data_IF_456567176775
#
_entry.id   IF_456567176775
#
_cell.length_a   1.000
_cell.length_b   1.000
_cell.length_c   1.000
_cell.angle_alpha   90.00
_cell.angle_beta   90.00
_cell.angle_gamma   90.00
#
_symmetry.space_group_name_H-M   'P 1'
#
loop_
_entity.id
_entity.type
_entity.pdbx_description
1 polymer ?
#
# COMPACT_ATOMS: atom_id res chain seq x y z
N UNK A 1 -12.95 20.17 -8.23
CA UNK A 1 -14.04 19.33 -7.04
C UNK A 1 -13.99 17.86 -6.86
N UNK A 2 -13.77 17.08 -8.10
CA UNK A 2 -13.75 15.85 -8.55
C UNK A 2 -12.15 15.61 -8.51
N UNK A 3 -11.64 16.52 -9.63
CA UNK A 3 -9.97 16.96 -9.23
C UNK A 3 -9.35 17.17 -8.23
N UNK A 4 -10.01 18.03 -7.10
CA UNK A 4 -9.03 18.38 -5.94
C UNK A 4 -9.17 17.06 -4.84
N UNK A 5 -10.18 16.07 -4.67
CA UNK A 5 -9.87 15.27 -4.11
C UNK A 5 -9.07 13.87 -4.85
N UNK A 6 -9.31 13.93 -5.86
CA UNK A 6 -7.71 13.10 -6.87
C UNK A 6 -6.42 13.50 -6.18
N UNK A 7 -6.18 14.35 -6.51
CA UNK A 7 -5.09 15.08 -6.18
C UNK A 7 -4.88 14.47 -4.94
N UNK A 8 -5.45 14.78 -3.65
CA UNK A 8 -5.38 14.85 -2.33
C UNK A 8 -5.04 13.68 -1.99
N UNK A 9 -5.96 12.47 -2.74
CA UNK A 9 -6.03 11.58 -2.80
C UNK A 9 -4.63 10.40 -3.43
N UNK A 10 -4.21 10.97 -4.39
CA UNK A 10 -2.94 10.97 -4.56
C UNK A 10 -2.02 11.14 -4.44
N UNK A 11 -1.56 12.41 -3.37
CA UNK A 11 -0.57 13.08 -2.83
C UNK A 11 -0.22 11.86 -1.22
N UNK A 12 -1.83 11.61 -0.59
CA UNK A 12 -2.02 10.81 0.18
C UNK A 12 -1.14 9.46 -0.14
N UNK A 13 -1.57 9.25 -1.35
CA UNK A 13 -0.91 7.75 -1.09
C UNK A 13 0.54 7.46 -1.77
N UNK A 14 0.72 8.54 -2.38
CA UNK A 14 2.72 8.64 -2.46
C UNK A 14 3.06 8.86 -1.43
N UNK A 15 2.84 9.82 -0.44
CA UNK A 15 3.39 10.29 1.34
C UNK A 15 3.07 9.10 2.03
N UNK A 16 2.36 8.34 2.30
CA UNK A 16 2.36 6.94 2.59
C UNK A 16 2.89 5.89 2.79
N UNK A 17 3.43 5.65 1.31
CA UNK A 17 4.20 4.62 0.56
C UNK A 17 5.76 4.32 1.45
N UNK A 18 6.07 4.90 1.80
CA UNK A 18 7.49 4.92 2.19
C UNK A 18 7.31 4.37 3.37
N UNK A 19 6.76 4.75 4.53
CA UNK A 19 6.41 4.27 5.90
C UNK A 19 6.03 2.36 6.07
N UNK A 20 6.07 1.90 5.16
CA UNK A 20 5.83 0.72 4.81
C UNK A 20 7.36 -0.10 4.36
N UNK A 21 8.38 0.55 3.97
CA UNK A 21 9.83 0.18 3.36
C UNK A 21 10.46 0.66 4.63
N UNK A 22 11.58 -0.40 4.96
CA UNK A 22 12.92 -0.58 5.29
C UNK A 22 13.95 0.34 4.83
N UNK A 23 14.86 1.34 4.89
CA UNK A 23 15.82 2.03 4.66
C UNK A 23 16.05 3.45 5.22
N UNK A 24 17.28 3.30 5.96
CA UNK A 24 18.22 4.55 5.76
C UNK A 24 18.90 4.12 4.87
N UNK A 25 19.58 5.72 4.37
CA UNK A 25 20.42 6.39 3.41
C UNK A 25 21.17 4.83 2.80
N UNK A 26 21.23 4.08 4.03
CA UNK A 26 23.13 3.88 3.65
C UNK A 26 23.26 2.26 2.74
N UNK A 27 22.15 2.30 2.01
CA UNK A 27 22.22 0.59 1.25
C UNK A 27 22.16 1.42 -0.09
N UNK A 28 22.88 2.44 -0.83
CA UNK A 28 23.47 3.43 -1.59
C UNK A 28 24.84 3.14 -1.88
N UNK A 29 25.02 1.82 -2.59
CA UNK A 29 26.46 1.38 -2.89
C UNK A 29 27.43 2.23 -3.67
N UNK A 30 27.91 2.57 -3.26
CA UNK A 30 29.20 3.81 -4.25
C UNK A 30 29.08 3.33 -4.99
N UNK A 31 28.54 4.01 -6.14
CA UNK A 31 28.84 4.23 -7.42
C UNK A 31 28.98 5.63 -7.98
N UNK A 32 30.05 6.10 -8.02
CA UNK A 32 30.74 7.46 -8.31
C UNK A 32 30.42 7.99 -9.92
N UNK A 33 29.68 9.25 -9.68
CA UNK A 33 29.08 9.31 -11.01
C UNK A 33 28.59 11.16 -9.99
N UNK A 34 29.28 12.03 -10.06
CA UNK A 34 28.88 13.42 -10.34
C UNK A 34 27.12 13.80 -10.55
N UNK A 35 26.68 14.11 -9.96
CA UNK A 35 25.52 14.61 -10.45
C UNK A 35 24.32 14.86 -9.07
N UNK A 36 24.90 15.81 -8.13
CA UNK A 36 24.35 16.28 -6.70
C UNK A 36 23.16 16.50 -6.83
N UNK A 37 21.92 16.11 -6.86
CA UNK A 37 20.85 16.43 -6.62
C UNK A 37 20.05 15.44 -5.69
N UNK A 38 20.52 15.01 -4.63
CA UNK A 38 20.01 14.30 -3.73
C UNK A 38 19.69 15.18 -2.78
N UNK A 39 18.83 15.98 -2.70
CA UNK A 39 17.89 16.35 -1.57
C UNK A 39 17.38 16.11 -0.62
N UNK A 40 17.75 15.55 1.13
CA UNK A 40 16.89 15.53 1.62
C UNK A 40 16.05 14.09 1.68
N UNK A 41 16.29 13.11 2.04
CA UNK A 41 15.48 12.49 2.64
C UNK A 41 15.03 12.97 4.00
N UNK A 42 13.72 13.72 3.79
CA UNK A 42 13.01 14.35 4.75
C UNK A 42 12.34 13.00 5.34
N UNK A 43 12.12 13.12 7.16
CA UNK A 43 11.42 12.27 7.56
C UNK A 43 10.60 11.14 7.12
N UNK A 44 10.01 10.29 7.45
CA UNK A 44 8.84 9.36 7.45
C UNK A 44 7.65 10.09 8.15
N UNK A 45 7.65 11.42 7.21
CA UNK A 45 6.44 12.16 8.45
C UNK A 45 5.60 13.01 7.16
N UNK A 46 4.57 12.82 7.03
CA UNK A 46 3.66 13.32 6.16
C UNK A 46 3.85 14.88 6.02
N UNK A 47 4.09 15.40 4.48
CA UNK A 47 3.99 16.81 5.00
C UNK A 47 3.06 17.42 5.19
N UNK A 48 3.45 18.92 6.03
CA UNK A 48 1.99 19.15 7.24
C UNK A 48 0.67 19.62 6.03
N UNK A 49 0.95 20.18 4.64
CA UNK A 49 0.14 20.44 3.96
C UNK A 49 -0.43 19.35 3.28
N UNK A 50 0.27 18.19 3.45
CA UNK A 50 -0.41 17.04 2.96
C UNK A 50 -1.57 16.46 4.02
N UNK A 51 -0.65 16.47 5.39
CA UNK A 51 -1.99 16.40 6.48
C UNK A 51 -3.07 17.27 6.64
N UNK A 52 -3.08 18.33 5.87
CA UNK A 52 -4.02 19.21 6.55
C UNK A 52 -4.83 19.12 5.34
N UNK A 53 -4.60 18.73 4.23
CA UNK A 53 -5.39 18.49 3.06
C UNK A 53 -6.08 16.69 3.26
N UNK A 54 -5.78 15.97 3.86
CA UNK A 54 -6.05 14.70 4.19
C UNK A 54 -6.78 14.69 5.05
N UNK A 55 -6.89 15.65 6.33
CA UNK A 55 -7.63 16.23 7.64
C UNK A 55 -8.70 16.73 6.91
N UNK A 56 -8.92 17.79 5.72
CA UNK A 56 -10.03 18.80 5.00
C UNK A 56 -10.68 17.70 4.67
N UNK A 57 -10.03 16.64 3.88
CA UNK A 57 -11.28 15.52 3.36
C UNK A 57 -11.90 14.36 4.71
N UNK A 58 -11.70 14.62 5.83
CA UNK A 58 -12.39 14.41 7.08
C UNK A 58 -11.60 12.99 7.11
N UNK A 59 -10.78 12.53 6.87
CA UNK A 59 -9.26 11.22 6.80
C UNK A 59 -8.70 11.57 8.27
N UNK A 60 -8.57 10.39 9.16
CA UNK A 60 -8.06 10.56 10.44
C UNK A 60 -6.33 10.18 10.01
N UNK A 61 -5.49 11.38 9.79
CA UNK A 61 -3.99 11.71 9.65
C UNK A 61 -3.28 11.29 10.86
N UNK A 62 -2.41 10.19 10.63
CA UNK A 62 -1.80 9.65 11.54
C UNK A 62 -0.53 10.55 12.48
N UNK A 63 -0.27 10.35 13.66
CA UNK A 63 0.76 11.33 14.03
C UNK A 63 1.93 10.81 14.11
N UNK A 64 2.83 11.80 13.92
CA UNK A 64 4.40 11.29 13.39
C UNK A 64 4.81 10.59 14.95
N UNK A 65 5.80 9.82 15.03
CA UNK A 65 6.46 9.46 15.60
C UNK A 65 7.79 10.05 15.78
N UNK A 66 8.54 9.71 16.78
CA UNK A 66 9.88 10.18 17.51
C UNK A 66 10.73 8.89 16.44
N UNK A 67 12.14 9.58 16.20
CA UNK A 67 12.61 8.06 15.41
C UNK A 67 12.94 7.14 16.11
N UNK A 68 13.68 6.81 17.62
CA UNK A 68 13.39 5.65 18.12
C UNK A 68 12.40 4.52 18.01
N UNK A 69 10.97 5.27 18.25
CA UNK A 69 10.03 4.54 17.59
C UNK A 69 10.17 4.04 16.07
N UNK A 70 10.39 4.89 15.25
CA UNK A 70 10.35 4.52 14.03
C UNK A 70 11.41 3.43 13.62
N UNK A 71 12.82 3.78 14.29
CA UNK A 71 13.93 2.77 14.03
C UNK A 71 13.55 1.64 14.60
N UNK A 72 13.33 1.55 15.74
CA UNK A 72 12.25 0.29 16.05
C UNK A 72 11.20 -0.38 15.60
N UNK A 73 10.57 0.33 14.71
CA UNK A 73 9.42 -0.39 13.95
C UNK A 73 9.89 -1.16 12.65
N UNK A 74 10.87 -0.01 12.31
CA UNK A 74 11.73 -0.62 11.01
C UNK A 74 12.33 -1.86 11.11
N UNK A 75 13.01 -2.03 11.85
CA UNK A 75 13.83 -2.59 12.68
C UNK A 75 13.34 -4.34 12.82
N UNK A 76 12.07 -4.22 13.77
CA UNK A 76 11.87 -5.48 14.60
C UNK A 76 10.31 -6.07 13.81
N UNK A 77 10.08 -5.24 13.02
CA UNK A 77 8.32 -5.36 12.82
C UNK A 77 8.55 -5.47 10.78
N UNK A 78 9.30 -4.11 10.24
CA UNK A 78 9.55 -4.77 9.02
C UNK A 78 10.49 -5.13 8.22
N UNK A 79 11.08 -5.22 8.94
CA UNK A 79 12.52 -6.16 8.90
C UNK A 79 11.65 -8.03 8.08
N UNK A 80 12.38 -8.34 6.86
CA UNK A 80 11.83 -9.97 7.20
C UNK A 80 12.72 -10.86 8.07
N UNK A 81 11.90 -11.96 8.60
CA UNK A 81 12.83 -13.06 9.90
C UNK A 81 13.06 -12.92 11.34
N UNK A 82 12.74 -11.54 11.34
CA UNK A 82 12.56 -10.87 13.02
C UNK A 82 11.40 -11.53 13.77
N UNK A 83 11.58 -11.80 15.02
CA UNK A 83 10.33 -12.70 15.66
C UNK A 83 8.98 -11.57 15.73
N UNK A 84 8.92 -10.69 15.36
CA UNK A 84 8.38 -9.34 15.64
C UNK A 84 7.80 -9.14 13.90
N UNK A 85 8.02 -9.48 12.94
CA UNK A 85 8.04 -9.52 11.47
C UNK A 85 6.63 -9.60 10.79
N UNK A 86 5.79 -8.34 10.59
CA UNK A 86 4.45 -8.25 9.82
C UNK A 86 4.94 -7.50 8.72
N UNK A 87 5.37 -8.29 7.80
CA UNK A 87 5.35 -7.48 6.43
C UNK A 87 3.99 -7.08 5.87
N UNK A 88 4.36 -5.90 5.11
CA UNK A 88 3.37 -5.19 4.28
C UNK A 88 3.37 -5.74 2.69
N UNK A 89 3.03 -7.14 2.90
CA UNK A 89 3.07 -7.64 1.45
C UNK A 89 1.60 -8.47 1.30
N UNK A 90 0.63 -8.19 0.34
CA UNK A 90 -0.81 -8.74 0.23
C UNK A 90 -0.36 -10.40 0.37
N UNK A 91 0.16 -10.81 -0.29
CA UNK A 91 0.25 -12.43 -0.73
C UNK A 91 0.45 -13.23 0.78
N UNK A 92 0.90 -12.76 2.28
CA UNK A 92 0.96 -13.50 3.10
C UNK A 92 -0.54 -13.29 4.10
N UNK A 93 -1.11 -12.28 3.51
CA UNK A 93 -2.19 -12.05 4.51
C UNK A 93 -3.37 -12.91 3.83
N UNK A 94 -3.23 -12.81 2.11
CA UNK A 94 -4.22 -13.85 1.18
C UNK A 94 -4.46 -15.28 1.29
N UNK A 95 -5.17 -15.96 1.13
CA UNK A 95 -5.01 -17.58 0.35
C UNK A 95 -3.75 -17.20 -0.69
N UNK A 96 -2.86 -18.28 -0.68
CA UNK A 96 -1.66 -18.74 -1.52
C UNK A 96 -2.40 -18.73 -2.98
N UNK A 97 -3.03 -19.53 -3.18
CA UNK A 97 -4.27 -19.76 -4.60
C UNK A 97 -5.76 -20.13 -4.26
N UNK A 98 -6.31 -19.59 -5.23
CA UNK A 98 -7.64 -19.85 -5.19
C UNK A 98 -8.12 -20.99 -6.27
N UNK A 99 -6.95 -22.08 -6.32
CA UNK A 99 -7.13 -22.80 -7.89
C UNK A 99 -7.71 -23.75 -6.40
N UNK A 100 -9.28 -24.41 -7.03
CA UNK A 100 -10.02 -25.58 -6.36
C UNK A 100 -8.57 -26.98 -6.55
N UNK A 101 -8.56 -27.85 -5.28
CA UNK A 101 -7.69 -28.93 -5.40
C UNK A 101 -6.42 -28.78 -4.96
N UNK A 102 -5.95 -27.46 -5.12
CA UNK A 102 -4.77 -27.10 -4.81
C UNK A 102 -4.30 -27.79 -3.08
N UNK A 103 -3.32 -27.78 -3.26
CA UNK A 103 -2.31 -28.75 -1.45
C UNK A 103 -2.37 -27.11 -0.79
N UNK A 104 -2.14 -26.00 -1.33
CA UNK A 104 -1.80 -24.85 -0.90
C UNK A 104 -3.07 -23.82 -1.02
N UNK A 105 -4.29 -24.25 -0.80
CA UNK A 105 -5.42 -23.13 -1.44
C UNK A 105 -6.16 -22.70 -0.40
N UNK A 106 -5.56 -22.93 0.67
CA UNK A 106 -6.28 -21.90 2.09
C UNK A 106 -4.68 -21.76 2.89
N UNK A 107 -3.57 -21.77 2.06
CA UNK A 107 -2.61 -21.67 3.25
C UNK A 107 -2.29 -20.23 3.04
N UNK A 108 -2.16 -19.34 3.95
CA UNK A 108 -1.65 -17.97 4.14
C UNK A 108 -0.45 -17.80 4.53
N UNK A 109 0.82 -17.07 4.58
CA UNK A 109 1.47 -16.37 5.41
C UNK A 109 2.99 -16.97 4.09
N UNK A 110 2.37 -16.64 3.46
CA UNK A 110 3.46 -18.00 2.05
C UNK A 110 3.37 -16.49 0.46
N UNK A 111 4.65 -15.95 0.77
CA UNK A 111 5.30 -14.85 -0.53
C UNK A 111 4.63 -15.59 -1.65
N UNK A 112 4.50 -14.69 -2.82
CA UNK A 112 4.12 -15.32 -4.06
C UNK A 112 2.93 -16.39 -4.50
N UNK A 113 2.17 -15.23 -4.15
CA UNK A 113 0.14 -16.55 -4.29
C UNK A 113 -0.05 -15.82 -5.32
N UNK A 114 -1.12 -15.89 -5.47
CA UNK A 114 -2.10 -15.42 -6.85
C UNK A 114 -2.32 -14.14 -7.14
N UNK A 115 -2.21 -13.37 -5.89
CA UNK A 115 -2.09 -11.40 -5.44
C UNK A 115 -0.77 -11.23 -6.01
N UNK A 116 0.32 -11.65 -5.90
CA UNK A 116 1.71 -11.68 -6.17
C UNK A 116 1.72 -11.31 -7.81
N UNK A 117 1.52 -12.92 -8.43
CA UNK A 117 1.47 -13.00 -9.80
C UNK A 117 0.54 -11.72 -10.45
N UNK A 118 -0.73 -11.49 -9.99
CA UNK A 118 -1.71 -10.96 -10.21
C UNK A 118 -1.21 -9.22 -10.80
N UNK A 119 -0.22 -8.82 -9.62
CA UNK A 119 0.50 -7.73 -9.78
C UNK A 119 1.76 -7.79 -10.50
N UNK A 120 2.45 -8.76 -10.94
CA UNK A 120 3.85 -8.66 -11.48
C UNK A 120 3.03 -8.68 -12.96
N UNK A 121 2.24 -9.48 -13.26
CA UNK A 121 1.60 -9.25 -14.65
C UNK A 121 1.01 -7.54 -15.20
N UNK A 122 0.22 -7.30 -14.10
CA UNK A 122 0.08 -5.61 -14.03
C UNK A 122 1.44 -5.12 -14.71
N UNK A 123 2.42 -5.22 -13.81
CA UNK A 123 3.40 -4.47 -14.13
C UNK A 123 4.43 -5.11 -15.35
N UNK A 124 4.36 -6.02 -16.03
CA UNK A 124 4.47 -6.56 -17.11
C UNK A 124 3.65 -5.78 -18.10
N UNK A 125 2.68 -5.86 -18.22
CA UNK A 125 1.47 -5.26 -18.90
C UNK A 125 1.66 -3.58 -19.46
N UNK A 126 2.27 -3.03 -18.11
CA UNK A 126 2.71 -1.56 -17.98
C UNK A 126 4.21 -0.87 -18.91
N UNK A 127 4.88 -2.37 -18.61
CA UNK A 127 6.49 -2.39 -18.84
C UNK A 127 6.73 -1.44 -17.88
N UNK A 128 6.65 -1.71 -16.62
CA UNK A 128 7.49 -0.91 -15.49
C UNK A 128 7.62 -1.80 -14.47
N UNK A 129 9.31 -1.63 -14.75
CA UNK A 129 10.20 -2.36 -14.10
C UNK A 129 10.37 -2.71 -12.09
N UNK A 130 9.70 -3.76 -11.82
CA UNK A 130 9.80 -3.91 -10.01
C UNK A 130 11.50 -3.78 -9.96
N UNK A 131 11.40 -3.12 -8.77
CA UNK A 131 12.87 -2.90 -8.37
C UNK A 131 13.58 -4.26 -7.21
N UNK A 132 14.76 -4.51 -7.44
CA UNK A 132 15.24 -5.58 -7.43
C UNK A 132 15.02 -6.26 -6.10
N UNK A 133 15.12 -4.98 -4.98
CA UNK A 133 14.96 -5.07 -3.07
C UNK A 133 13.42 -5.89 -3.20
N UNK A 134 12.15 -5.69 -4.18
CA UNK A 134 11.16 -5.94 -4.16
C UNK A 134 10.75 -7.12 -5.03
N UNK A 135 11.73 -7.99 -5.80
CA UNK A 135 11.60 -8.90 -6.65
C UNK A 135 10.75 -10.17 -6.33
N UNK A 136 10.52 -10.39 -4.81
CA UNK A 136 10.51 -11.30 -4.16
C UNK A 136 8.95 -11.11 -3.82
N UNK A 137 8.30 -9.70 -3.68
CA UNK A 137 7.42 -9.17 -3.31
C UNK A 137 6.75 -8.54 -4.13
N UNK A 138 6.59 -8.20 -5.18
CA UNK A 138 6.05 -7.40 -6.45
C UNK A 138 4.48 -7.10 -5.56
N UNK A 139 3.77 -7.24 -4.81
CA UNK A 139 2.44 -7.09 -3.63
C UNK A 139 2.86 -6.73 -2.59
N UNK A 140 3.79 -5.57 -2.26
CA UNK A 140 4.41 -4.86 -1.71
C UNK A 140 3.75 -3.73 -0.87
N UNK A 141 3.02 -3.25 -0.01
CA UNK A 141 2.30 -1.79 -0.34
C UNK A 141 2.27 -1.04 -0.44
N UNK A 142 3.84 -0.18 -0.53
CA UNK A 142 4.18 0.62 -1.01
C UNK A 142 4.58 0.89 -2.70
N UNK A 143 4.23 -0.58 -3.30
CA UNK A 143 4.20 -0.54 -4.74
C UNK A 143 2.62 -0.82 -4.92
N UNK A 144 1.90 -1.53 -4.51
CA UNK A 144 0.89 -1.41 -4.21
C UNK A 144 -0.04 0.17 -4.69
N UNK A 145 0.85 1.03 -3.63
CA UNK A 145 0.10 2.38 -3.50
C UNK A 145 0.88 3.59 -4.85
N UNK A 146 1.93 2.72 -5.09
CA UNK A 146 2.72 3.51 -6.85
C UNK A 146 1.43 3.35 -7.80
N UNK A 147 1.54 1.88 -7.69
CA UNK A 147 0.77 1.30 -8.69
C UNK A 147 -0.83 2.18 -8.97
N UNK A 148 -1.41 2.23 -8.05
CA UNK A 148 -2.96 2.80 -7.78
C UNK A 148 -2.33 4.12 -7.92
N UNK A 149 -1.42 4.93 -7.35
CA UNK A 149 -1.46 6.24 -7.85
C UNK A 149 -1.27 6.65 -9.31
N UNK A 150 -0.80 5.55 -9.90
CA UNK A 150 -0.55 5.67 -11.18
C UNK A 150 -1.34 5.37 -11.86
N UNK A 151 -2.90 4.63 -11.89
CA UNK A 151 -3.86 4.48 -12.13
C UNK A 151 -4.62 5.65 -12.33
N UNK A 152 -4.61 5.98 -11.23
CA UNK A 152 -5.51 7.40 -10.59
C UNK A 152 -4.68 8.92 -11.37
N UNK A 153 -3.39 8.63 -11.36
CA UNK A 153 -2.60 9.92 -12.60
C UNK A 153 -2.94 9.90 -13.88
N UNK A 154 -3.28 8.49 -14.51
CA UNK A 154 -3.53 8.34 -15.89
C UNK A 154 -5.18 8.60 -16.22
N UNK A 155 -6.00 8.38 -15.13
CA UNK A 155 -7.62 8.82 -15.16
C UNK A 155 -8.18 7.52 -15.67
N UNK A 156 -7.50 6.24 -15.69
CA UNK A 156 -7.82 5.27 -15.34
C UNK A 156 -8.61 4.23 -14.21
N UNK A 157 -9.70 5.54 -13.91
CA UNK A 157 -10.92 5.16 -12.93
C UNK A 157 -11.03 3.10 -12.45
N UNK A 158 -11.53 2.84 -13.68
CA UNK A 158 -11.48 1.64 -13.81
C UNK A 158 -10.51 0.77 -12.81
N UNK A 159 -9.53 0.44 -13.66
CA UNK A 159 -8.39 -0.11 -13.27
C UNK A 159 -7.96 0.44 -11.82
N UNK A 160 -8.37 1.71 -11.48
CA UNK A 160 -8.08 1.93 -10.30
C UNK A 160 -8.70 1.70 -8.85
N UNK A 161 -10.41 1.31 -9.37
CA UNK A 161 -11.43 0.90 -8.40
C UNK A 161 -11.04 -0.33 -8.34
N UNK A 162 -10.70 -1.31 -9.45
CA UNK A 162 -10.05 -2.55 -9.52
C UNK A 162 -9.21 -3.16 -8.66
N UNK A 163 -8.04 -2.38 -8.94
CA UNK A 163 -6.26 -2.41 -7.94
C UNK A 163 -7.25 -2.30 -6.62
N UNK A 164 -7.90 -1.08 -6.16
CA UNK A 164 -8.16 -0.73 -4.83
C UNK A 164 -9.06 -1.65 -4.36
N UNK A 165 -10.37 -2.44 -4.56
CA UNK A 165 -10.72 -3.24 -4.10
C UNK A 165 -10.55 -4.91 -4.70
N UNK A 166 -9.67 -5.56 -5.01
CA UNK A 166 -8.89 -6.51 -5.23
C UNK A 166 -7.53 -6.37 -4.39
N UNK A 167 -6.57 -5.53 -3.87
CA UNK A 167 -5.39 -5.53 -3.92
C UNK A 167 -5.06 -4.79 -2.42
N UNK A 168 -6.39 -4.31 -1.86
CA UNK A 168 -6.21 -3.36 -0.72
C UNK A 168 -7.38 -3.96 0.15
N UNK A 169 -8.11 -5.25 0.44
CA UNK A 169 -9.17 -5.92 1.25
C UNK A 169 -8.40 -6.83 2.13
N UNK A 170 -6.77 -6.84 1.78
CA UNK A 170 -6.12 -7.34 3.34
C UNK A 170 -5.85 -6.73 4.31
N UNK A 171 -5.85 -5.10 4.08
CA UNK A 171 -5.37 -4.45 5.33
C UNK A 171 -5.67 -4.81 6.64
N UNK A 172 -7.10 -5.33 7.01
CA UNK A 172 -7.84 -5.40 8.27
C UNK A 172 -7.07 -6.69 8.52
N UNK A 173 -6.71 -7.55 7.68
CA UNK A 173 -5.67 -8.68 8.27
C UNK A 173 -4.34 -8.37 8.82
N UNK A 174 -3.64 -7.30 8.17
CA UNK A 174 -2.74 -6.23 8.23
C UNK A 174 -2.23 -5.70 9.12
N UNK A 175 -3.47 -5.00 9.75
CA UNK A 175 -3.98 -4.66 11.19
C UNK A 175 -3.96 -5.10 12.52
N UNK A 176 -4.76 -6.11 12.21
CA UNK A 176 -5.12 -7.04 12.99
C UNK A 176 -3.55 -7.94 13.16
N UNK A 177 -2.97 -8.46 12.42
CA UNK A 177 -1.60 -9.32 12.53
C UNK A 177 -0.22 -8.13 13.43
N UNK A 178 -0.37 -6.42 12.88
CA UNK A 178 0.38 -5.60 14.04
C UNK A 178 0.17 -5.18 15.50
N UNK A 179 -1.47 -5.73 15.38
CA UNK A 179 -1.89 -5.61 16.74
C UNK A 179 -1.26 -7.13 17.89
N UNK A 180 -1.32 -8.18 17.18
CA UNK A 180 -1.02 -9.40 17.62
C UNK A 180 0.49 -9.07 18.26
N UNK A 181 1.78 -8.37 17.08
CA UNK A 181 3.09 -8.22 17.33
C UNK A 181 3.10 -6.66 18.63
N UNK A 182 2.33 -6.28 18.75
CA UNK A 182 2.14 -5.22 19.54
C UNK A 182 1.93 -5.99 20.83
N UNK A 183 1.23 -7.01 21.16
CA UNK A 183 0.60 -7.48 22.18
C UNK A 183 1.92 -8.57 22.59
N UNK A 184 2.60 -8.89 21.73
CA UNK A 184 3.71 -9.58 21.99
C UNK A 184 4.77 -8.73 22.61
N UNK A 185 5.38 -7.76 21.58
CA UNK A 185 6.33 -6.64 22.06
C UNK A 185 5.88 -6.12 23.59
N UNK A 186 4.69 -5.94 24.20
CA UNK A 186 4.61 -5.72 25.07
C UNK A 186 5.44 -6.58 26.82
N UNK A 187 5.25 -7.93 26.30
CA UNK A 187 5.22 -9.16 27.08
C UNK A 187 7.10 -9.48 26.73
N UNK A 188 7.61 -9.47 25.43
CA UNK A 188 8.88 -9.49 25.24
C UNK A 188 9.82 -8.96 26.76
N UNK A 189 10.63 -10.02 27.11
CA UNK A 189 11.76 -9.84 27.97
C UNK A 189 13.07 -9.74 27.04
N UNK A 190 13.36 -9.33 25.94
CA UNK A 190 13.82 -8.93 24.61
C UNK A 190 14.49 -7.27 24.95
N UNK A 191 13.70 -6.61 25.23
CA UNK A 191 13.59 -5.39 25.32
C UNK A 191 13.42 -4.44 26.96
N UNK A 192 13.50 -3.36 27.12
CA UNK A 192 13.67 -3.05 28.21
C UNK A 192 12.06 -2.16 28.04
N UNK A 193 12.26 -1.27 29.34
CA UNK A 193 10.52 -0.58 29.50
C UNK A 193 10.88 0.55 28.05
N UNK A 194 11.63 1.16 27.85
CA UNK A 194 11.83 2.13 26.48
C UNK A 194 11.68 1.70 25.46
N UNK A 195 12.27 0.53 24.84
CA UNK A 195 12.18 -0.24 24.22
C UNK A 195 10.94 -0.76 23.44
N UNK A 196 10.38 -1.28 24.81
CA UNK A 196 8.71 -1.76 24.43
C UNK A 196 7.90 -0.77 24.14
N UNK A 197 7.95 0.61 24.81
CA UNK A 197 6.72 1.90 24.92
C UNK A 197 7.44 2.57 23.36
N UNK A 198 8.44 2.48 22.79
CA UNK A 198 9.01 3.08 21.42
C UNK A 198 8.16 2.16 20.03
N UNK A 199 8.59 1.00 20.40
CA UNK A 199 8.32 -0.40 19.95
C UNK A 199 6.36 0.18 19.86
N UNK A 200 5.65 0.10 20.45
CA UNK A 200 4.17 0.47 20.69
C UNK A 200 4.06 1.59 19.95
N UNK A 201 4.43 2.76 20.61
CA UNK A 201 4.41 3.86 19.28
C UNK A 201 4.66 3.89 17.80
N UNK A 202 5.77 3.15 17.66
CA UNK A 202 5.99 3.00 16.14
C UNK A 202 4.92 1.83 15.53
N UNK A 203 4.44 0.65 15.73
CA UNK A 203 3.19 -0.38 15.63
C UNK A 203 2.16 0.33 15.23
N UNK A 204 1.89 1.26 16.41
CA UNK A 204 0.82 2.15 16.32
C UNK A 204 0.40 3.11 15.06
N UNK A 205 1.71 3.58 15.22
CA UNK A 205 1.61 4.64 13.75
C UNK A 205 1.78 3.63 12.41
N UNK A 206 2.18 2.51 11.95
CA UNK A 206 1.99 2.13 11.39
C UNK A 206 0.60 1.39 10.57
N UNK A 207 0.02 1.30 11.64
CA UNK A 207 -1.57 0.62 11.74
C UNK A 207 -2.33 2.08 11.91
N UNK A 208 -1.98 2.87 12.10
CA UNK A 208 -2.64 4.49 11.16
C UNK A 208 -2.56 4.88 10.01
N UNK A 209 -1.55 4.51 9.32
CA UNK A 209 -1.21 4.49 8.06
C UNK A 209 -1.85 3.03 7.64
N UNK A 210 -1.89 2.16 7.89
CA UNK A 210 -2.83 1.20 7.05
C UNK A 210 -4.15 1.39 6.96
N UNK A 211 -4.74 1.57 8.35
CA UNK A 211 -6.31 2.47 8.29
C UNK A 211 -6.60 3.59 7.38
N UNK A 212 -5.54 4.55 7.36
CA UNK A 212 -5.51 5.80 6.13
C UNK A 212 -5.57 5.43 4.95
N UNK A 213 -4.51 4.22 4.61
CA UNK A 213 -4.34 3.79 2.98
C UNK A 213 -5.99 2.82 2.42
N UNK A 214 -6.27 2.57 3.60
CA UNK A 214 -7.59 1.55 3.38
C UNK A 214 -8.89 2.34 3.19
N UNK A 215 -8.62 3.65 3.89
CA UNK A 215 -10.22 4.82 3.70
C UNK A 215 -9.42 5.15 2.32
N UNK A 216 -8.23 5.61 1.85
CA UNK A 216 -8.16 6.27 1.08
C UNK A 216 -8.64 4.99 -1.02
N UNK A 217 -8.08 3.88 -0.29
CA UNK A 217 -7.97 2.71 -1.34
C UNK A 217 -10.04 2.98 -1.15
N UNK A 218 -10.53 2.76 -0.22
CA UNK A 218 -12.00 2.86 -0.16
C UNK A 218 -12.81 3.72 -1.14
N UNK A 219 -12.37 4.88 -0.60
CA UNK A 219 -12.68 6.23 -1.39
C UNK A 219 -12.46 6.03 -3.23
N UNK A 220 -11.33 5.55 -3.33
CA UNK A 220 -11.12 5.25 -4.79
C UNK A 220 -11.91 4.19 -5.42
N UNK A 221 -12.25 3.24 -4.50
CA UNK A 221 -13.36 1.91 -4.68
C UNK A 221 -14.84 2.23 -5.29
N UNK A 222 -15.27 3.00 -4.53
CA UNK A 222 -16.59 3.31 -4.25
C UNK A 222 -16.66 4.80 -5.39
N UNK A 223 -15.98 5.10 -6.22
CA UNK A 223 -16.01 6.26 -7.22
C UNK A 223 -16.88 5.48 -8.46
N UNK A 224 -18.57 6.19 -8.57
CA UNK A 224 -19.61 5.82 -9.40
C UNK A 224 -18.65 4.96 -11.07
N UNK A 225 -18.93 4.32 -11.36
CA UNK A 225 -19.15 3.85 -12.71
C UNK A 225 -19.21 4.76 -13.79
N UNK A 226 -18.34 5.54 -14.58
CA UNK A 226 -18.81 6.45 -15.25
C UNK A 226 -19.43 5.63 -16.22
N UNK A 227 -20.52 6.45 -17.09
CA UNK A 227 -21.78 5.30 -17.99
C UNK A 227 -20.64 5.29 -18.86
N UNK A 228 -19.93 4.12 -19.07
CA UNK A 228 -19.56 3.82 -20.23
C UNK A 228 -20.21 3.95 -21.11
N UNK A 229 -20.11 4.20 -22.55
CA UNK A 229 -20.30 4.83 -23.90
C UNK A 229 -21.25 3.72 -24.23
N UNK A 230 -22.80 3.20 -23.87
CA UNK A 230 -23.77 2.18 -24.29
C UNK A 230 -23.74 2.78 -25.75
N UNK A 231 -23.29 1.99 -26.34
CA UNK A 231 -23.05 2.00 -27.99
C UNK A 231 -24.90 1.93 -27.83
N UNK A 232 -25.44 3.02 -28.66
CA UNK A 232 -26.39 2.92 -29.18
C UNK A 232 -26.58 1.81 -30.27
N UNK A 233 -26.98 0.43 -30.23
CA UNK A 233 -27.15 -0.27 -30.71
C UNK A 233 -29.04 0.43 -31.16
N UNK A 234 -29.07 0.87 -32.48
CA UNK A 234 -30.42 0.97 -32.80
C UNK A 234 -31.58 0.12 -32.84
N UNK A 235 -32.32 0.40 -31.39
CA UNK A 235 -33.35 -0.50 -30.99
C UNK A 235 -34.11 -1.00 -32.53
N UNK A 236 -34.68 -2.69 -32.19
CA UNK A 236 -35.45 -3.17 -33.70
C UNK A 236 -36.28 -2.15 -33.96
N UNK A 237 -36.74 -1.38 -33.76
CA UNK A 237 -37.97 -0.35 -34.59
C UNK A 237 -37.25 0.64 -35.65
N UNK A 238 -36.34 0.66 -35.05
CA UNK A 238 -35.12 2.13 -35.82
C UNK A 238 -34.50 1.74 -36.99
N UNK A 239 -34.56 0.11 -37.25
CA UNK A 239 -33.89 -0.45 -38.46
C UNK A 239 -34.97 -0.83 -39.52
N UNK A 240 -36.51 -0.90 -38.87
CA UNK A 240 -37.68 -1.16 -39.67
C UNK A 240 -38.18 0.36 -40.13
N UNK A 241 -37.46 1.65 -40.38
CA UNK A 241 -37.92 2.89 -40.81
C UNK A 241 -36.87 3.37 -41.75
N UNK A 242 -35.56 2.35 -41.70
CA UNK A 242 -34.73 2.63 -42.93
C UNK A 242 -34.64 2.11 -44.10
N UNK A 243 -35.83 1.37 -44.55
CA UNK A 243 -35.79 -0.02 -45.77
C UNK A 243 -37.38 0.52 -46.69
#
# INVERSE_FOLDING_TARGET
MVDEENDTILIGLLACAPVFTTGSADDVTEAEGEGSCCNELETVRLPEDVRRSLAACGLAVPDPVDDAARRMVEREVLTPGMPLAAMPVESLYKPWTSLPGSQFGGARGMYLGDAARHVQALYDALQVEVPERFAAMPDHLTLLCELLALYVEAGNEEAARLLARDHFDWLDAYDAALGERADQAASASAFDEEGRAALARGIGQVRAYAALLGELAQRIGQGAPMPDEAKTAPTREERKEAK
#
